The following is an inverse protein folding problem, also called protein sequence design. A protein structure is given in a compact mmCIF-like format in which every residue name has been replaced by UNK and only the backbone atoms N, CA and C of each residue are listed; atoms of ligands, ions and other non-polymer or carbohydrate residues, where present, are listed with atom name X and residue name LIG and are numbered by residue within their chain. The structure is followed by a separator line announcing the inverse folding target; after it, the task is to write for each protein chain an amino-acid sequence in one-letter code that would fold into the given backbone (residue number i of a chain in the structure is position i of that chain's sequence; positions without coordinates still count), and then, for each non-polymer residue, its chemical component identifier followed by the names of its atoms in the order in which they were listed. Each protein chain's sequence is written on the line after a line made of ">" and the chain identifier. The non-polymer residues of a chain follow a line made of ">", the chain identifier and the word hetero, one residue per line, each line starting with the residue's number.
data_IF_541578167433
#
_entry.id   IF_541578167433
#
_cell.length_a   1.000
_cell.length_b   1.000
_cell.length_c   1.000
_cell.angle_alpha   90.00
_cell.angle_beta   90.00
_cell.angle_gamma   90.00
#
_symmetry.space_group_name_H-M   'P 1'
#
loop_
_entity.id
_entity.type
_entity.pdbx_description
1 polymer ?
#
# COMPACT_ATOMS: atom_id res chain seq x y z
N UNK A 1 -22.29 27.12 -6.06
CA UNK A 1 -21.93 26.94 -7.60
C UNK A 1 -20.70 28.27 -8.24
N UNK A 2 -19.70 28.08 -8.81
CA UNK A 2 -19.45 28.95 -9.39
C UNK A 2 -19.59 28.90 -11.13
N UNK A 3 -19.82 29.63 -11.90
CA UNK A 3 -20.01 29.37 -13.10
C UNK A 3 -18.66 29.74 -14.19
N UNK A 4 -18.28 29.20 -15.23
CA UNK A 4 -17.25 28.78 -15.80
C UNK A 4 -16.86 29.69 -16.66
N UNK A 5 -15.80 30.24 -17.56
CA UNK A 5 -15.58 31.19 -19.02
C UNK A 5 -16.51 30.94 -19.64
N UNK A 6 -17.52 29.92 -19.96
CA UNK A 6 -18.08 29.19 -21.07
C UNK A 6 -19.80 29.16 -20.39
N UNK A 7 -19.89 29.44 -19.34
CA UNK A 7 -21.59 29.69 -18.91
C UNK A 7 -21.97 28.49 -18.37
N UNK A 8 -21.09 27.45 -17.92
CA UNK A 8 -21.17 26.53 -17.12
C UNK A 8 -21.23 26.46 -16.01
N UNK A 9 -21.89 25.52 -15.42
CA UNK A 9 -22.53 26.04 -13.58
C UNK A 9 -21.18 24.69 -13.68
N UNK A 10 -20.86 25.10 -12.70
CA UNK A 10 -19.53 24.63 -11.39
C UNK A 10 -19.84 24.21 -10.51
N UNK A 11 -19.88 23.20 -9.08
CA UNK A 11 -20.40 23.41 -7.97
C UNK A 11 -18.76 23.87 -7.21
N UNK A 12 -18.94 24.57 -6.51
CA UNK A 12 -18.09 25.35 -5.54
C UNK A 12 -16.60 24.64 -5.04
N UNK A 13 -17.14 23.40 -4.75
CA UNK A 13 -16.23 22.46 -4.39
C UNK A 13 -16.38 20.90 -4.75
N UNK A 14 -16.22 20.78 -6.18
CA UNK A 14 -16.27 19.66 -7.03
C UNK A 14 -15.31 18.93 -6.81
N UNK A 15 -14.17 19.20 -6.09
CA UNK A 15 -12.94 17.99 -5.06
C UNK A 15 -13.59 17.42 -4.27
N UNK A 16 -13.82 17.93 -3.86
CA UNK A 16 -14.51 17.81 -2.20
C UNK A 16 -15.87 16.81 -2.61
N UNK A 17 -16.54 17.35 -3.43
CA UNK A 17 -18.16 16.33 -3.90
C UNK A 17 -17.32 15.09 -4.88
N UNK A 18 -16.55 15.31 -5.47
CA UNK A 18 -15.87 13.78 -6.19
C UNK A 18 -15.00 13.19 -4.62
N UNK A 19 -14.82 13.41 -3.90
CA UNK A 19 -14.37 12.76 -2.94
C UNK A 19 -15.52 12.09 -1.89
N UNK A 20 -16.15 12.75 -1.57
CA UNK A 20 -17.54 12.24 -0.76
C UNK A 20 -18.14 10.97 -2.18
N UNK A 21 -18.58 11.44 -3.07
CA UNK A 21 -19.27 10.43 -3.94
C UNK A 21 -18.34 9.18 -4.00
N UNK A 22 -16.98 9.17 -4.21
CA UNK A 22 -15.80 7.96 -3.61
C UNK A 22 -16.03 7.47 -3.00
N UNK A 23 -15.70 8.23 -1.81
CA UNK A 23 -16.15 7.71 -0.51
C UNK A 23 -17.60 6.81 -0.12
N UNK A 24 -18.88 7.17 -1.01
CA UNK A 24 -20.00 6.67 -0.61
C UNK A 24 -19.94 5.39 -1.53
N UNK A 25 -19.33 5.36 -2.84
CA UNK A 25 -19.19 4.68 -3.53
C UNK A 25 -18.50 2.83 -3.17
N UNK A 26 -17.66 3.66 -2.30
CA UNK A 26 -16.77 2.45 -1.67
C UNK A 26 -17.55 1.51 -0.38
N UNK A 27 -18.04 2.75 0.32
CA UNK A 27 -19.32 2.31 1.23
C UNK A 27 -19.99 1.40 0.59
N UNK A 28 -20.75 1.75 -0.36
CA UNK A 28 -21.78 1.01 -0.85
C UNK A 28 -21.62 -0.63 -1.65
N UNK A 29 -19.80 -0.43 -1.76
CA UNK A 29 -19.34 -1.43 -2.58
C UNK A 29 -18.71 -2.63 -1.24
N UNK A 30 -19.21 -2.53 -0.10
CA UNK A 30 -18.45 -3.10 0.74
C UNK A 30 -17.22 -3.14 0.84
N UNK A 31 -16.26 -1.94 0.14
CA UNK A 31 -15.22 -2.13 -0.06
C UNK A 31 -14.62 -1.20 0.69
N UNK A 32 -14.95 -0.11 1.72
CA UNK A 32 -14.25 0.72 3.01
C UNK A 32 -14.65 0.52 3.77
N UNK A 33 -13.78 -0.85 4.58
CA UNK A 33 -13.99 -1.56 5.56
C UNK A 33 -15.26 -1.92 6.38
N UNK A 34 -16.19 -1.00 5.31
CA UNK A 34 -17.83 -1.20 5.99
C UNK A 34 -18.20 -2.90 6.54
N UNK A 35 -17.62 -3.65 5.81
CA UNK A 35 -17.73 -5.35 5.88
C UNK A 35 -17.34 -5.23 7.39
N UNK A 36 -16.33 -4.70 8.36
CA UNK A 36 -15.91 -5.19 9.51
C UNK A 36 -16.50 -4.22 10.33
N UNK A 37 -17.58 -5.14 11.19
CA UNK A 37 -17.92 -5.25 12.89
C UNK A 37 -16.94 -5.24 13.67
N UNK A 38 -15.61 -4.81 13.93
CA UNK A 38 -14.76 -4.93 14.86
C UNK A 38 -15.87 -4.32 16.25
N UNK A 39 -16.38 -5.16 16.74
CA UNK A 39 -17.51 -4.91 18.49
C UNK A 39 -16.23 -5.14 19.23
N UNK A 40 -15.05 -5.85 19.46
CA UNK A 40 -14.43 -6.63 20.55
C UNK A 40 -12.89 -6.16 19.93
N UNK A 41 -12.50 -5.00 19.10
CA UNK A 41 -11.34 -4.44 19.42
C UNK A 41 -11.43 -3.05 19.51
N UNK A 42 -10.49 -2.35 20.38
CA UNK A 42 -10.39 -0.81 20.38
C UNK A 42 -9.47 -0.52 19.24
N UNK A 43 -9.93 0.12 18.00
CA UNK A 43 -8.85 0.30 17.41
C UNK A 43 -8.50 1.63 17.83
N UNK A 44 -6.96 2.04 17.76
CA UNK A 44 -6.28 3.41 18.54
C UNK A 44 -6.72 4.33 16.92
N UNK A 45 -7.38 5.61 17.26
CA UNK A 45 -7.31 7.03 16.32
C UNK A 45 -5.99 6.79 15.89
N UNK A 46 -4.93 6.52 15.50
CA UNK A 46 -3.68 6.52 14.89
C UNK A 46 -3.11 5.75 14.23
N UNK A 47 -2.96 5.69 13.45
CA UNK A 47 -1.68 4.86 12.70
C UNK A 47 -0.21 4.11 13.52
N UNK A 48 0.10 4.71 14.39
CA UNK A 48 1.64 4.82 14.79
C UNK A 48 1.62 3.50 15.34
N UNK A 49 0.85 2.05 16.07
CA UNK A 49 0.63 0.97 15.99
C UNK A 49 1.27 0.53 15.11
N UNK A 50 0.87 0.55 13.74
CA UNK A 50 0.90 -0.23 12.83
C UNK A 50 2.53 0.36 11.96
N UNK A 51 2.27 1.49 11.99
CA UNK A 51 3.63 2.19 11.26
C UNK A 51 4.84 1.73 12.45
N UNK A 52 4.80 2.28 13.72
CA UNK A 52 6.03 2.67 14.74
C UNK A 52 6.39 1.20 15.07
N UNK A 53 5.06 0.41 15.22
CA UNK A 53 5.32 -1.10 15.62
C UNK A 53 5.38 -1.78 14.60
N UNK A 54 4.77 -2.27 13.71
CA UNK A 54 4.61 -3.36 13.15
C UNK A 54 5.55 -3.33 12.03
N UNK A 55 5.19 -2.29 11.08
CA UNK A 55 6.23 -2.04 9.64
C UNK A 55 7.32 -1.28 9.87
N UNK A 56 7.90 -0.70 11.07
CA UNK A 56 9.28 -0.22 11.12
C UNK A 56 10.07 -1.66 11.66
N UNK A 57 9.64 -2.90 12.41
CA UNK A 57 10.41 -4.09 12.38
C UNK A 57 10.11 -4.69 11.00
N UNK A 58 9.36 -4.92 10.38
CA UNK A 58 9.56 -5.33 9.03
C UNK A 58 10.24 -4.71 7.97
N UNK A 59 10.45 -3.18 8.33
CA UNK A 59 11.36 -2.61 7.48
C UNK A 59 12.85 -2.81 7.89
N UNK A 60 12.87 -2.84 9.52
CA UNK A 60 14.18 -3.11 9.84
C UNK A 60 14.84 -4.58 9.40
N UNK A 61 13.92 -5.79 9.78
CA UNK A 61 14.13 -7.02 9.34
C UNK A 61 14.64 -7.13 7.56
N UNK A 62 13.97 -6.14 6.59
CA UNK A 62 14.24 -6.41 4.98
C UNK A 62 15.45 -5.43 4.53
N UNK A 63 15.66 -4.53 5.66
CA UNK A 63 17.08 -3.57 5.53
C UNK A 63 18.06 -4.80 6.18
N UNK A 64 18.41 -5.26 7.26
CA UNK A 64 19.21 -6.15 7.69
C UNK A 64 19.44 -7.70 6.24
N UNK A 65 18.25 -8.12 5.70
CA UNK A 65 18.64 -8.48 5.25
C UNK A 65 18.30 -8.21 3.43
N UNK A 66 18.57 -7.12 2.90
CA UNK A 66 18.93 -6.89 1.83
C UNK A 66 19.57 -7.73 0.98
N UNK A 67 20.62 -8.32 0.99
CA UNK A 67 21.39 -9.45 -0.19
C UNK A 67 20.65 -10.75 -0.27
N UNK A 68 19.83 -10.56 -0.03
CA UNK A 68 18.94 -11.93 -0.05
C UNK A 68 17.86 -11.41 -1.70
N UNK A 69 17.08 -12.50 -2.48
CA UNK A 69 16.90 -12.37 -3.13
C UNK A 69 15.32 -11.90 -3.10
N UNK A 70 15.08 -10.92 -3.65
CA UNK A 70 13.31 -11.10 -3.37
C UNK A 70 11.90 -11.70 -3.31
N UNK A 71 11.83 -12.96 -3.53
CA UNK A 71 11.23 -14.42 -3.11
C UNK A 71 11.85 -14.78 -1.62
N UNK A 72 12.98 -14.30 -1.58
CA UNK A 72 13.36 -15.11 -0.04
C UNK A 72 12.77 -13.63 1.01
N UNK A 73 12.94 -12.44 0.44
CA UNK A 73 12.57 -11.31 1.44
C UNK A 73 11.00 -11.02 1.54
N UNK A 74 10.67 -11.87 0.91
CA UNK A 74 8.96 -11.90 0.67
C UNK A 74 8.79 -13.02 1.52
N UNK A 75 9.09 -14.45 1.75
CA UNK A 75 8.61 -15.78 2.50
C UNK A 75 9.38 -15.17 3.83
N UNK A 76 10.46 -14.19 3.98
CA UNK A 76 10.85 -13.87 4.87
C UNK A 76 9.72 -13.19 6.48
N UNK A 77 8.83 -11.89 5.15
CA UNK A 77 7.65 -11.33 5.48
C UNK A 77 6.49 -12.20 6.07
N UNK A 78 6.42 -12.96 5.17
CA UNK A 78 5.54 -13.83 5.50
C UNK A 78 5.49 -15.05 6.80
N UNK A 79 6.53 -15.53 7.03
CA UNK A 79 7.32 -15.95 8.32
C UNK A 79 6.73 -14.96 9.52
N UNK A 80 7.50 -13.54 8.91
CA UNK A 80 7.12 -12.86 10.30
C UNK A 80 5.98 -12.59 10.45
N UNK A 81 4.78 -12.11 9.57
CA UNK A 81 3.60 -12.18 10.24
C UNK A 81 3.24 -13.11 10.37
N UNK A 82 3.59 -14.09 9.63
CA UNK A 82 3.19 -16.09 10.82
C UNK A 82 3.32 -15.97 12.09
N UNK A 83 4.25 -15.42 12.74
CA UNK A 83 5.42 -16.04 13.84
C UNK A 83 4.79 -14.71 14.95
N UNK A 84 4.17 -13.62 14.09
CA UNK A 84 3.39 -12.25 15.22
C UNK A 84 2.18 -12.34 15.02
N UNK A 85 1.35 -13.15 14.65
CA UNK A 85 -0.34 -13.67 14.41
C UNK A 85 -0.52 -13.80 15.62
N UNK A 86 -1.57 -13.03 16.54
CA UNK A 86 -2.07 -13.65 17.72
C UNK A 86 -2.73 -14.86 17.74
N UNK A 87 -2.82 -15.25 16.17
CA UNK A 87 -3.53 -16.83 16.47
C UNK A 87 -3.20 -17.53 14.78
N UNK A 88 -1.72 -18.06 15.23
CA UNK A 88 -1.19 -18.93 14.25
C UNK A 88 -1.56 -19.96 13.76
N UNK A 89 -1.78 -20.17 12.59
CA UNK A 89 -2.51 -21.57 11.51
C UNK A 89 -0.96 -22.50 12.51
N UNK A 90 -1.61 -23.90 12.39
CA UNK A 90 -1.23 -25.01 12.72
C UNK A 90 -0.07 -25.01 11.43
N UNK A 91 1.19 -25.86 11.70
CA UNK A 91 2.29 -25.72 10.82
C UNK A 91 1.74 -26.62 9.80
N UNK A 92 0.71 -28.16 9.61
CA UNK A 92 0.31 -28.20 8.52
C UNK A 92 -0.30 -27.37 7.80
N UNK A 93 -1.15 -26.58 8.23
CA UNK A 93 -1.97 -25.74 7.81
C UNK A 93 -1.41 -24.20 6.86
N UNK A 94 -0.66 -23.81 7.37
CA UNK A 94 0.15 -22.65 6.84
C UNK A 94 1.06 -23.07 5.56
N UNK A 95 1.51 -24.27 6.02
CA UNK A 95 2.61 -24.76 4.93
C UNK A 95 1.70 -24.79 3.32
N UNK A 96 0.30 -25.19 3.90
CA UNK A 96 -0.72 -25.01 2.20
C UNK A 96 -1.14 -23.76 1.52
N UNK A 97 -0.90 -22.44 2.37
CA UNK A 97 -0.78 -21.33 2.11
C UNK A 97 0.23 -20.10 2.31
N UNK A 98 0.99 -20.74 2.67
CA UNK A 98 2.49 -20.01 2.13
C UNK A 98 2.40 -20.04 0.72
N UNK A 99 3.29 -18.82 0.00
CA UNK A 99 3.38 -18.50 -1.01
C UNK A 99 4.77 -19.43 -1.48
N UNK A 100 4.57 -19.98 -2.56
CA UNK A 100 5.58 -20.80 -2.89
C UNK A 100 6.66 -19.87 -4.19
N UNK A 101 8.01 -20.27 -4.47
CA UNK A 101 8.54 -19.28 -5.69
C UNK A 101 7.94 -19.12 -6.92
N UNK A 102 7.06 -20.03 -7.16
CA UNK A 102 6.04 -20.39 -8.45
C UNK A 102 5.17 -19.00 -8.34
N UNK A 103 4.48 -18.97 -7.25
CA UNK A 103 3.19 -17.97 -6.62
C UNK A 103 3.79 -16.99 -7.15
N UNK A 104 4.76 -16.48 -6.12
CA UNK A 104 5.60 -15.32 -5.92
C UNK A 104 5.76 -14.59 -7.16
N UNK A 105 6.50 -15.64 -7.85
CA UNK A 105 6.51 -15.01 -9.47
C UNK A 105 5.52 -15.18 -10.45
N UNK A 106 4.45 -15.90 -10.21
CA UNK A 106 3.55 -15.38 -11.16
C UNK A 106 2.78 -14.19 -10.55
N UNK A 107 2.85 -13.83 -9.22
CA UNK A 107 1.88 -12.80 -8.91
C UNK A 107 2.65 -11.80 -9.15
N UNK A 108 3.80 -11.76 -9.51
CA UNK A 108 4.80 -10.43 -9.58
C UNK A 108 4.70 -10.36 -10.96
N UNK A 109 4.73 -11.11 -11.99
CA UNK A 109 3.65 -11.25 -13.50
C UNK A 109 3.02 -10.51 -13.86
N UNK A 110 2.09 -11.08 -12.72
CA UNK A 110 0.73 -10.22 -13.15
C UNK A 110 0.50 -8.68 -12.87
N UNK A 111 1.41 -8.76 -11.69
CA UNK A 111 1.52 -6.91 -11.30
C UNK A 111 2.62 -6.26 -12.20
N UNK A 112 2.93 -6.93 -12.88
CA UNK A 112 3.99 -5.89 -14.06
C UNK A 112 2.89 -6.02 -15.24
N UNK A 113 2.57 -7.55 -15.49
CA UNK A 113 1.50 -7.10 -16.79
C UNK A 113 0.41 -6.32 -16.21
N UNK A 114 -0.18 -5.75 -15.36
CA UNK A 114 -1.05 -4.63 -15.33
C UNK A 114 -0.86 -3.21 -14.68
N UNK A 115 0.50 -3.25 -14.28
CA UNK A 115 1.58 -1.81 -14.23
C UNK A 115 2.64 -1.86 -15.84
N UNK A 116 1.78 -1.67 -16.73
CA UNK A 116 2.42 -1.47 -17.96
C UNK A 116 3.48 0.22 -17.72
N UNK A 117 4.41 -0.05 -16.64
CA UNK A 117 5.54 0.86 -16.72
C UNK A 117 7.14 0.03 -16.60
N UNK A 118 7.47 -0.40 -17.32
CA UNK A 118 9.17 -0.72 -17.62
C UNK A 118 9.32 -1.96 -16.75
N UNK A 119 9.64 -3.13 -17.93
CA UNK A 119 10.19 -4.44 -17.50
C UNK A 119 11.30 -4.75 -16.51
N UNK A 120 11.88 -3.87 -15.77
CA UNK A 120 12.65 -4.05 -14.89
C UNK A 120 12.25 -3.89 -13.63
N UNK A 121 12.64 -5.00 -13.17
CA UNK A 121 12.28 -4.83 -11.44
C UNK A 121 12.94 -3.95 -10.86
N UNK A 122 11.81 -3.03 -10.16
CA UNK A 122 12.16 -2.08 -9.53
C UNK A 122 13.57 -1.78 -8.13
N UNK A 123 14.68 -1.00 -8.57
CA UNK A 123 16.32 -1.20 -7.70
C UNK A 123 15.73 -0.48 -6.69
N UNK A 124 16.49 -0.53 -5.81
CA UNK A 124 16.55 0.91 -4.84
C UNK A 124 16.40 2.20 -5.26
N UNK A 125 15.58 3.34 -5.27
CA UNK A 125 16.04 4.01 -6.52
C UNK A 125 14.87 4.44 -7.09
N UNK A 126 14.15 3.54 -7.91
CA UNK A 126 13.40 3.23 -8.91
C UNK A 126 11.89 3.40 -8.38
N UNK A 127 11.60 4.16 -7.34
CA UNK A 127 10.48 4.63 -6.47
C UNK A 127 9.42 5.72 -7.01
N UNK A 128 8.88 6.63 -6.89
CA UNK A 128 8.31 7.61 -6.85
C UNK A 128 9.10 8.44 -5.80
N UNK A 129 9.75 8.96 -5.98
CA UNK A 129 10.34 10.12 -5.34
C UNK A 129 8.95 10.74 -4.51
N UNK A 130 9.50 11.68 -3.40
CA UNK A 130 8.15 12.22 -2.31
C UNK A 130 8.14 13.70 -3.09
N UNK A 131 8.94 13.74 -4.14
CA UNK A 131 9.43 15.26 -4.93
C UNK A 131 8.41 15.37 -5.62
N UNK A 132 8.01 14.19 -6.29
CA UNK A 132 6.62 14.20 -7.51
C UNK A 132 5.43 14.69 -6.62
N UNK A 133 5.17 15.10 -5.76
CA UNK A 133 3.70 15.33 -5.02
C UNK A 133 3.92 16.63 -4.82
N UNK A 134 5.17 17.65 -4.73
CA UNK A 134 5.35 18.71 -4.61
C UNK A 134 5.25 19.90 -5.95
N UNK A 135 4.67 20.76 -5.90
CA UNK A 135 4.59 22.11 -6.83
C UNK A 135 6.14 22.14 -7.68
N UNK A 136 6.33 22.42 -8.98
CA UNK A 136 7.65 22.68 -9.19
C UNK A 136 7.48 24.67 -8.45
N UNK A 137 8.35 24.25 -7.70
CA UNK A 137 9.15 25.50 -7.83
C UNK A 137 10.18 26.54 -8.59
N UNK A 138 9.72 27.62 -8.80
CA UNK A 138 10.29 28.35 -9.38
C UNK A 138 12.12 28.42 -9.30
N UNK A 139 12.69 27.29 -8.46
CA UNK A 139 14.41 27.65 -8.27
C UNK A 139 14.80 26.04 -8.32
N UNK A 140 15.90 26.09 -8.54
CA UNK A 140 16.29 24.49 -8.69
C UNK A 140 16.75 24.23 -7.12
N UNK A 141 16.81 23.18 -6.76
CA UNK A 141 16.96 22.59 -5.61
C UNK A 141 17.95 21.70 -5.93
N UNK A 142 19.38 22.23 -5.44
CA UNK A 142 20.57 21.28 -5.43
C UNK A 142 20.70 20.89 -3.58
N UNK A 143 21.49 19.68 -4.16
CA UNK A 143 21.39 18.45 -3.27
C UNK A 143 22.97 18.24 -3.29
N UNK A 144 23.72 18.50 -1.95
CA UNK A 144 25.09 17.61 -1.82
C UNK A 144 25.14 16.03 -1.78
#
# INVERSE_FOLDING_TARGET
>A
MTVDENGNKRATHERLLKAEAGLLRLIRDDTLFTYLTFVDITVPTTNNRLEGGVNAQLRGMLRDHRGLSLERRLKAVYWWCYEHSPRPLPVAEILKCMPTDKTIAATYRRIMRNNRVDNILPQWGDAIVWNEFHMSTEFPIYWD
#
